data_IF_024366792889
#
_entry.id   IF_024366792889
#
_cell.length_a   1.000
_cell.length_b   1.000
_cell.length_c   1.000
_cell.angle_alpha   90.00
_cell.angle_beta   90.00
_cell.angle_gamma   90.00
#
_symmetry.space_group_name_H-M   'P 1'
#
loop_
_entity.id
_entity.type
_entity.pdbx_description
1 polymer ?
#
# COMPACT_ATOMS: atom_id res chain seq x y z
N UNK A 1 -20.15 15.94 -22.63
CA UNK A 1 -20.12 14.78 -22.19
C UNK A 1 -21.78 14.71 -21.34
N UNK A 2 -22.39 13.98 -21.15
CA UNK A 2 -23.89 14.23 -20.01
C UNK A 2 -22.86 13.71 -18.82
N UNK A 3 -23.60 14.35 -17.32
CA UNK A 3 -22.67 14.41 -16.01
C UNK A 3 -22.26 13.14 -15.70
N UNK A 4 -23.43 12.32 -16.19
CA UNK A 4 -23.06 10.84 -15.32
C UNK A 4 -21.97 10.20 -15.97
N UNK A 5 -21.53 10.10 -17.57
CA UNK A 5 -20.06 9.98 -17.95
C UNK A 5 -19.22 10.92 -17.44
N UNK A 6 -19.03 12.06 -16.81
CA UNK A 6 -18.18 12.50 -16.69
C UNK A 6 -17.78 12.16 -15.04
N UNK A 7 -18.60 12.35 -13.85
CA UNK A 7 -18.74 11.62 -12.61
C UNK A 7 -18.05 10.11 -12.33
N UNK A 8 -18.41 9.24 -13.51
CA UNK A 8 -17.73 8.13 -13.59
C UNK A 8 -16.38 7.77 -14.35
N UNK A 9 -15.89 8.97 -15.29
CA UNK A 9 -14.86 8.95 -15.69
C UNK A 9 -13.77 9.47 -14.74
N UNK A 10 -14.30 10.42 -13.83
CA UNK A 10 -13.53 10.84 -12.65
C UNK A 10 -13.22 10.30 -11.68
N UNK A 11 -13.90 9.21 -11.13
CA UNK A 11 -14.34 7.99 -10.39
C UNK A 11 -12.92 7.23 -10.71
N UNK A 12 -12.93 6.85 -12.42
CA UNK A 12 -12.67 5.83 -12.96
C UNK A 12 -10.56 6.91 -12.50
N UNK A 13 -10.22 7.84 -12.84
CA UNK A 13 -9.10 8.58 -12.92
C UNK A 13 -8.59 8.25 -11.49
N UNK A 14 -9.50 8.43 -10.65
CA UNK A 14 -8.91 8.70 -8.80
C UNK A 14 -8.74 8.01 -8.25
N UNK A 15 -9.16 6.22 -9.13
CA UNK A 15 -9.16 5.09 -8.54
C UNK A 15 -8.20 4.68 -8.97
N UNK A 16 -7.71 5.11 -10.66
CA UNK A 16 -6.47 4.83 -10.96
C UNK A 16 -5.03 5.57 -10.43
N UNK A 17 -5.56 6.41 -10.11
CA UNK A 17 -4.09 7.13 -9.32
C UNK A 17 -4.26 6.59 -7.66
N UNK A 18 -4.95 6.31 -7.12
CA UNK A 18 -4.72 5.50 -6.19
C UNK A 18 -4.01 4.20 -5.85
N UNK A 19 -4.52 3.60 -7.12
CA UNK A 19 -3.94 2.51 -7.47
C UNK A 19 -2.71 2.63 -7.81
N UNK A 20 -1.92 3.41 -8.65
CA UNK A 20 -1.04 3.81 -9.56
C UNK A 20 -0.02 4.00 -7.81
N UNK A 21 -0.83 5.23 -7.21
CA UNK A 21 0.30 5.17 -5.63
C UNK A 21 0.23 4.05 -4.80
N UNK A 22 -0.21 3.02 -4.72
CA UNK A 22 -0.62 1.86 -3.88
C UNK A 22 0.76 1.29 -4.25
N UNK A 23 0.59 0.45 -5.90
CA UNK A 23 1.21 0.49 -7.02
C UNK A 23 3.16 0.99 -6.76
N UNK A 24 3.06 1.95 -6.27
CA UNK A 24 4.55 3.19 -5.97
C UNK A 24 4.86 2.21 -5.21
N UNK A 25 4.11 1.93 -3.95
CA UNK A 25 5.27 1.59 -3.00
C UNK A 25 5.57 -0.39 -3.01
N UNK A 26 5.19 -0.69 -4.32
CA UNK A 26 5.76 -2.16 -4.47
C UNK A 26 7.22 -2.07 -5.16
N UNK A 27 8.37 -2.06 -3.96
CA UNK A 27 9.41 -1.81 -4.81
C UNK A 27 10.61 -2.94 -4.98
N UNK A 28 9.63 -4.08 -5.05
CA UNK A 28 10.43 -5.09 -5.32
C UNK A 28 9.95 -6.75 -6.26
N UNK A 29 8.84 -6.40 -6.66
CA UNK A 29 8.46 -7.33 -7.51
C UNK A 29 6.89 -6.42 -7.80
N UNK A 30 7.70 -5.63 -8.83
CA UNK A 30 6.07 -4.69 -9.52
C UNK A 30 5.62 -5.67 -10.21
N UNK A 31 4.07 -5.70 -10.02
CA UNK A 31 2.79 -5.85 -10.31
C UNK A 31 2.38 -5.18 -11.90
N UNK A 32 2.45 -6.20 -12.78
CA UNK A 32 2.28 -6.36 -14.56
C UNK A 32 0.81 -5.58 -14.70
N UNK A 33 1.13 -4.39 -15.68
CA UNK A 33 -0.34 -3.88 -16.04
C UNK A 33 -1.44 -5.00 -16.40
N UNK A 34 -1.37 -6.15 -17.42
CA UNK A 34 -1.64 -6.94 -18.15
C UNK A 34 -2.83 -7.44 -16.64
N UNK A 35 -2.16 -8.15 -15.29
CA UNK A 35 -2.67 -8.99 -14.38
C UNK A 35 -3.64 -8.17 -13.62
N UNK A 36 -2.95 -6.34 -13.20
CA UNK A 36 -4.05 -5.52 -12.74
C UNK A 36 -4.94 -5.33 -13.60
N UNK A 37 -5.28 -5.27 -15.36
CA UNK A 37 -6.05 -4.86 -15.84
C UNK A 37 -7.53 -6.08 -15.54
N UNK A 38 -6.91 -7.19 -15.74
CA UNK A 38 -7.82 -8.47 -15.69
C UNK A 38 -8.35 -8.41 -14.30
N UNK A 39 -7.59 -8.26 -13.15
CA UNK A 39 -8.43 -8.04 -11.59
C UNK A 39 -9.39 -6.72 -11.87
N UNK A 40 -9.12 -5.70 -12.70
CA UNK A 40 -10.08 -4.87 -12.80
C UNK A 40 -11.19 -4.78 -13.24
N UNK A 41 -11.30 -5.84 -14.94
CA UNK A 41 -11.90 -5.96 -15.56
C UNK A 41 -12.83 -7.21 -15.06
N UNK A 42 -12.10 -8.59 -15.23
CA UNK A 42 -12.80 -9.75 -14.85
C UNK A 42 -13.13 -9.80 -13.33
N UNK A 43 -12.64 -9.06 -12.54
CA UNK A 43 -12.67 -9.31 -10.86
C UNK A 43 -14.23 -8.34 -10.86
N UNK A 44 -14.14 -7.56 -11.35
CA UNK A 44 -15.10 -6.05 -11.08
C UNK A 44 -16.17 -6.71 -11.86
N UNK A 45 -16.49 -7.11 -13.00
CA UNK A 45 -17.39 -7.63 -13.45
C UNK A 45 -18.25 -8.49 -12.99
N UNK A 46 -17.60 -9.76 -12.52
CA UNK A 46 -18.20 -10.84 -11.57
C UNK A 46 -18.65 -10.08 -10.34
N UNK A 47 -17.58 -9.35 -9.49
CA UNK A 47 -18.18 -8.95 -8.38
C UNK A 47 -19.57 -8.19 -8.20
N UNK A 48 -19.63 -7.37 -9.79
CA UNK A 48 -20.99 -6.89 -10.02
C UNK A 48 -22.22 -7.81 -10.10
N UNK A 49 -22.29 -8.09 -11.02
CA UNK A 49 -23.25 -9.70 -11.50
C UNK A 49 -23.39 -10.24 -10.14
N UNK A 50 -22.31 -10.74 -9.43
CA UNK A 50 -22.59 -11.34 -8.28
C UNK A 50 -23.59 -10.54 -7.35
N UNK A 51 -23.28 -9.04 -7.15
CA UNK A 51 -24.03 -8.33 -5.94
C UNK A 51 -25.44 -7.97 -6.78
N UNK A 52 -25.90 -8.18 -8.31
CA UNK A 52 -26.86 -8.03 -8.25
C UNK A 52 -27.58 -8.86 -8.46
N UNK A 53 -27.22 -10.42 -8.74
CA UNK A 53 -27.90 -11.60 -8.57
C UNK A 53 -28.46 -11.80 -7.15
N UNK A 54 -27.09 -11.59 -6.20
CA UNK A 54 -28.03 -11.90 -4.53
C UNK A 54 -29.31 -10.23 -4.58
N UNK A 55 -28.78 -9.30 -4.95
CA UNK A 55 -30.06 -8.23 -4.49
C UNK A 55 -31.49 -9.14 -5.24
N UNK A 56 -31.39 -9.44 -6.41
CA UNK A 56 -32.65 -9.81 -6.70
C UNK A 56 -32.95 -10.97 -6.31
N UNK A 57 -32.17 -11.94 -5.71
CA UNK A 57 -32.70 -12.76 -4.79
C UNK A 57 -33.29 -12.38 -3.49
N UNK A 58 -32.92 -11.26 -3.03
CA UNK A 58 -33.48 -10.80 -1.39
C UNK A 58 -34.75 -10.13 -1.90
N UNK A 59 -35.10 -8.87 -3.14
CA UNK A 59 -35.99 -8.97 -3.47
C UNK A 59 -37.14 -9.89 -3.56
N UNK A 60 -36.91 -11.05 -4.15
CA UNK A 60 -38.26 -11.92 -3.96
C UNK A 60 -38.52 -12.41 -2.29
N UNK A 61 -37.57 -11.66 -1.58
CA UNK A 61 -38.25 -12.02 -0.02
C UNK A 61 -38.56 -10.81 0.59
N UNK A 62 -39.15 -9.97 -0.43
CA UNK A 62 -39.90 -8.58 0.27
C UNK A 62 -38.12 -7.34 0.55
N UNK A 63 -37.24 -7.33 0.59
CA UNK A 63 -36.15 -6.95 1.02
C UNK A 63 -35.29 -6.35 -0.28
N UNK A 64 -36.27 -5.09 -0.83
CA UNK A 64 -36.02 -4.40 -1.74
C UNK A 64 -34.90 -3.18 -1.45
N UNK A 65 -34.63 -2.16 -2.45
CA UNK A 65 -33.74 -0.84 -2.05
C UNK A 65 -34.05 -0.38 -0.99
N UNK A 66 -35.39 0.34 -0.91
CA UNK A 66 -36.28 1.14 0.64
C UNK A 66 -35.65 0.30 2.10
N UNK A 67 -35.84 -0.32 1.69
CA UNK A 67 -35.51 -1.63 3.00
C UNK A 67 -34.49 -1.79 3.15
N UNK A 68 -33.56 -1.71 2.35
CA UNK A 68 -32.24 -1.64 2.41
C UNK A 68 -31.54 -0.80 2.79
N UNK A 69 -31.65 0.28 2.36
CA UNK A 69 -31.19 2.05 2.35
C UNK A 69 -30.92 2.22 3.56
N UNK A 70 -31.38 1.54 5.24
CA UNK A 70 -31.22 1.67 6.35
C UNK A 70 -29.93 1.63 6.98
N UNK A 71 -29.67 2.41 7.71
CA UNK A 71 -28.45 2.08 8.70
C UNK A 71 -28.01 0.31 9.08
N UNK A 72 -29.01 -0.04 9.28
CA UNK A 72 -29.10 -1.78 9.83
C UNK A 72 -29.17 -2.97 8.64
N UNK A 73 -29.52 -1.87 7.43
CA UNK A 73 -28.93 -2.71 5.96
C UNK A 73 -27.67 -2.82 6.08
N UNK A 74 -27.20 -1.07 5.46
CA UNK A 74 -25.87 -0.93 5.61
C UNK A 74 -25.26 -2.20 5.51
N UNK A 75 -25.31 -2.51 7.51
CA UNK A 75 -24.21 -3.51 8.12
C UNK A 75 -24.92 -4.83 7.72
N UNK A 76 -25.72 -4.95 7.74
CA UNK A 76 -25.85 -6.43 7.85
C UNK A 76 -26.29 -6.95 5.89
N UNK A 77 -26.24 -6.35 5.70
CA UNK A 77 -26.61 -6.49 3.81
C UNK A 77 -25.91 -6.13 2.65
N UNK A 78 -26.01 -4.97 3.24
CA UNK A 78 -25.05 -3.91 1.59
C UNK A 78 -24.04 -4.34 1.70
N UNK A 79 -23.02 -3.81 2.96
CA UNK A 79 -21.48 -4.35 3.23
C UNK A 79 -21.91 -5.55 3.20
N UNK A 80 -21.87 -6.25 3.99
CA UNK A 80 -21.50 -8.19 3.43
C UNK A 80 -21.90 -8.46 2.26
N UNK A 81 -23.08 -8.47 1.85
CA UNK A 81 -23.28 -9.02 -0.07
C UNK A 81 -22.25 -8.29 -1.00
N UNK A 82 -21.74 -6.79 -0.82
CA UNK A 82 -21.00 -6.37 -1.97
C UNK A 82 -19.65 -6.90 -1.42
N UNK A 83 -19.06 -7.11 -0.30
CA UNK A 83 -17.01 -7.53 -0.25
C UNK A 83 -17.22 -8.96 -0.08
N UNK A 84 -18.29 -9.90 -0.05
CA UNK A 84 -18.54 -11.30 -0.07
C UNK A 84 -18.21 -11.31 -2.11
N UNK A 85 -19.12 -10.38 -2.92
CA UNK A 85 -19.46 -10.68 -4.12
C UNK A 85 -17.98 -9.91 -4.83
N UNK A 86 -17.04 -8.83 -3.92
CA UNK A 86 -15.72 -8.63 -4.41
C UNK A 86 -14.43 -9.40 -3.94
N UNK A 87 -14.97 -10.41 -3.13
CA UNK A 87 -13.99 -11.60 -2.55
C UNK A 87 -14.41 -12.50 -4.15
N UNK A 88 -15.66 -13.04 -3.91
CA UNK A 88 -15.60 -13.52 -5.20
C UNK A 88 -14.76 -13.33 -6.54
N UNK A 89 -14.98 -12.22 -6.99
CA UNK A 89 -14.36 -11.18 -8.01
C UNK A 89 -12.75 -11.45 -8.14
N UNK A 90 -12.37 -11.29 -6.70
CA UNK A 90 -11.14 -11.71 -6.40
C UNK A 90 -10.47 -13.55 -6.77
N UNK A 91 -11.10 -14.33 -6.21
CA UNK A 91 -11.08 -15.91 -6.24
C UNK A 91 -10.97 -15.61 -7.87
N UNK A 92 -12.12 -15.80 -8.50
CA UNK A 92 -11.99 -15.73 -10.41
C UNK A 92 -10.53 -15.32 -10.61
N UNK A 93 -10.19 -13.60 -10.48
CA UNK A 93 -8.99 -13.43 -10.86
C UNK A 93 -7.66 -14.13 -10.46
N UNK A 94 -7.55 -14.36 -9.47
CA UNK A 94 -6.80 -15.34 -8.62
C UNK A 94 -6.44 -16.36 -9.46
N UNK A 95 -7.23 -17.81 -9.91
CA UNK A 95 -7.30 -18.27 -10.85
C UNK A 95 -6.90 -18.30 -12.36
N UNK A 96 -7.01 -16.93 -12.72
CA UNK A 96 -6.87 -16.77 -14.34
C UNK A 96 -5.48 -16.11 -14.03
N UNK A 97 -4.76 -15.13 -13.11
CA UNK A 97 -3.66 -14.63 -12.67
C UNK A 97 -2.25 -15.59 -11.10
N UNK A 98 -2.75 -16.60 -11.32
CA UNK A 98 -2.29 -17.77 -10.04
C UNK A 98 -1.01 -17.14 -9.75
N UNK A 99 -0.11 -16.94 -10.75
CA UNK A 99 1.49 -17.06 -10.83
C UNK A 99 1.83 -15.65 -10.02
N UNK A 100 1.14 -14.68 -10.73
CA UNK A 100 1.81 -13.62 -9.78
C UNK A 100 1.12 -12.84 -8.90
N UNK A 101 0.40 -13.88 -7.90
CA UNK A 101 0.46 -13.81 -6.57
C UNK A 101 1.59 -14.33 -6.00
N UNK A 102 2.67 -13.70 -6.04
CA UNK A 102 3.74 -14.61 -5.00
C UNK A 102 4.39 -13.52 -4.27
N UNK A 103 3.86 -12.58 -3.76
CA UNK A 103 3.73 -11.73 -2.31
C UNK A 103 2.86 -10.73 -2.00
N UNK A 104 2.46 -10.74 -0.61
CA UNK A 104 1.51 -9.94 -0.22
C UNK A 104 0.80 -8.89 -0.69
N UNK A 105 1.77 -8.05 -0.81
CA UNK A 105 2.04 -6.74 -1.77
C UNK A 105 1.00 -6.99 -2.58
N UNK A 106 0.78 -7.65 -3.17
CA UNK A 106 0.49 -8.67 -4.71
C UNK A 106 -1.38 -8.50 -4.62
N UNK A 107 -1.66 -9.33 -3.22
CA UNK A 107 -3.02 -9.77 -2.68
C UNK A 107 -3.84 -8.52 -2.70
N UNK A 108 -3.09 -7.31 -2.25
CA UNK A 108 -3.74 -5.74 -2.15
C UNK A 108 -3.69 -4.92 -3.12
N UNK A 109 -2.76 -4.81 -4.08
CA UNK A 109 -3.37 -4.27 -5.44
C UNK A 109 -4.12 -5.22 -5.96
N UNK A 110 -4.09 -6.09 -5.97
CA UNK A 110 -5.12 -6.88 -7.15
C UNK A 110 -6.85 -6.66 -6.37
N UNK A 111 -7.20 -6.61 -5.42
CA UNK A 111 -8.18 -6.55 -4.48
C UNK A 111 -8.23 -5.23 -4.33
N UNK A 112 -7.72 -4.02 -4.51
CA UNK A 112 -7.75 -2.79 -4.99
C UNK A 112 -8.08 -2.28 -6.57
N UNK A 113 -7.54 -3.17 -7.32
CA UNK A 113 -7.95 -3.41 -8.89
C UNK A 113 -9.39 -3.86 -9.06
N UNK A 114 -9.76 -4.89 -8.07
CA UNK A 114 -11.10 -5.72 -8.45
C UNK A 114 -12.25 -4.76 -7.98
N UNK A 115 -11.85 -3.62 -6.25
CA UNK A 115 -12.81 -2.74 -5.50
C UNK A 115 -13.17 -1.64 -6.62
N UNK A 116 -12.09 -1.46 -7.49
CA UNK A 116 -11.96 -0.45 -8.60
C UNK A 116 -13.35 -0.35 -9.48
N UNK A 117 -12.91 -1.75 -9.91
CA UNK A 117 -14.02 -2.33 -11.21
C UNK A 117 -15.24 -2.12 -10.49
N UNK A 118 -15.34 -2.55 -9.62
CA UNK A 118 -16.88 -2.85 -8.88
C UNK A 118 -17.28 -1.29 -8.46
N UNK A 119 -16.30 -0.44 -7.97
CA UNK A 119 -17.37 0.49 -7.68
C UNK A 119 -17.16 1.88 -8.98
N UNK A 120 -16.53 1.64 -10.22
CA UNK A 120 -16.90 2.26 -11.30
C UNK A 120 -18.34 1.83 -12.21
N UNK A 121 -18.57 0.56 -11.76
CA UNK A 121 -19.85 0.26 -12.74
C UNK A 121 -21.30 0.78 -11.11
N UNK A 122 -20.75 0.37 -10.10
CA UNK A 122 -21.50 0.87 -9.10
C UNK A 122 -22.06 2.22 -9.47
N UNK A 123 -21.26 3.62 -9.39
CA UNK A 123 -20.71 4.87 -9.66
C UNK A 123 -22.25 5.04 -10.73
N UNK A 124 -21.78 4.22 -12.05
CA UNK A 124 -23.13 3.98 -12.88
C UNK A 124 -24.28 3.92 -13.19
N UNK A 125 -24.60 3.03 -12.30
CA UNK A 125 -25.25 3.01 -12.11
C UNK A 125 -26.65 3.75 -11.16
N UNK A 126 -25.84 4.22 -10.42
CA UNK A 126 -26.21 5.31 -9.30
C UNK A 126 -26.29 6.35 -9.78
N UNK A 127 -25.98 6.90 -11.06
CA UNK A 127 -25.65 7.84 -11.73
C UNK A 127 -26.64 7.83 -12.63
N UNK A 128 -27.55 6.47 -13.23
CA UNK A 128 -28.36 6.41 -14.44
C UNK A 128 -29.77 6.23 -12.91
N UNK A 129 -29.75 5.76 -12.35
CA UNK A 129 -31.02 5.77 -11.07
C UNK A 129 -31.58 7.02 -10.07
N UNK A 130 -30.92 7.94 -10.31
CA UNK A 130 -31.05 9.13 -9.61
C UNK A 130 -31.43 9.86 -10.78
N UNK A 131 -32.75 10.98 -10.81
CA UNK A 131 -32.40 12.08 -11.39
C UNK A 131 -32.05 13.32 -10.90
N UNK A 132 -31.63 14.30 -11.24
CA UNK A 132 -30.91 15.60 -10.83
C UNK A 132 -30.30 15.99 -9.53
N UNK A 133 -29.44 14.79 -9.12
CA UNK A 133 -28.21 14.73 -7.97
C UNK A 133 -26.87 15.16 -8.44
N UNK A 134 -26.27 16.22 -9.53
CA UNK A 134 -25.40 16.47 -9.67
C UNK A 134 -24.30 16.38 -8.52
N UNK A 135 -24.98 17.04 -7.47
CA UNK A 135 -24.10 16.87 -6.18
C UNK A 135 -23.91 16.09 -5.74
N UNK A 136 -24.42 15.24 -5.49
CA UNK A 136 -24.02 13.87 -4.66
C UNK A 136 -23.22 12.79 -5.73
N UNK A 137 -23.75 12.86 -6.90
CA UNK A 137 -22.79 12.29 -7.92
C UNK A 137 -21.30 12.71 -8.03
N UNK A 138 -21.13 14.02 -8.13
CA UNK A 138 -19.73 14.01 -7.82
C UNK A 138 -18.93 14.03 -6.67
N UNK A 139 -19.88 14.37 -5.40
CA UNK A 139 -19.47 13.61 -4.47
C UNK A 139 -19.23 12.05 -3.87
N UNK A 140 -19.72 11.07 -4.53
CA UNK A 140 -19.51 9.94 -4.83
C UNK A 140 -18.37 9.46 -5.67
N UNK A 141 -18.30 9.70 -6.69
CA UNK A 141 -16.61 10.08 -7.22
C UNK A 141 -15.69 10.72 -6.40
N UNK A 142 -15.18 11.40 -5.64
CA UNK A 142 -14.76 11.50 -5.04
C UNK A 142 -14.41 10.34 -3.84
N UNK A 143 -15.25 10.11 -3.22
CA UNK A 143 -15.40 9.37 -1.63
C UNK A 143 -15.35 7.72 -1.69
N UNK A 144 -16.53 7.50 -2.53
CA UNK A 144 -16.71 6.19 -2.47
C UNK A 144 -15.27 5.30 -3.45
N UNK A 145 -15.49 5.56 -4.46
CA UNK A 145 -14.44 5.22 -4.93
C UNK A 145 -13.27 4.58 -4.15
N UNK A 146 -12.69 6.03 -3.53
CA UNK A 146 -10.88 5.01 -3.11
C UNK A 146 -11.92 4.54 -1.37
N UNK A 147 -12.99 4.69 -1.10
CA UNK A 147 -13.93 3.94 -0.02
C UNK A 147 -13.34 2.55 -0.31
N UNK A 148 -14.36 2.26 -1.13
CA UNK A 148 -14.34 1.11 -1.75
C UNK A 148 -12.98 0.02 -2.00
N UNK A 149 -11.97 0.68 -2.38
CA UNK A 149 -10.51 0.33 -2.55
C UNK A 149 -10.27 -0.01 -1.08
N UNK A 150 -10.36 0.93 0.05
CA UNK A 150 -9.89 1.32 0.89
C UNK A 150 -10.61 -0.30 2.23
N UNK A 151 -11.80 -0.55 1.81
CA UNK A 151 -12.38 -1.37 2.64
C UNK A 151 -11.63 -2.92 2.10
N UNK A 152 -11.48 -3.24 0.67
CA UNK A 152 -11.45 -4.93 0.44
C UNK A 152 -10.15 -4.98 0.25
N UNK A 153 -9.24 -4.23 0.76
CA UNK A 153 -7.58 -4.55 0.43
C UNK A 153 -7.44 -5.58 1.47
N UNK A 154 -8.20 -5.39 2.73
CA UNK A 154 -7.90 -6.12 3.63
C UNK A 154 -7.98 -8.08 3.22
N UNK A 155 -9.53 -8.19 2.24
CA UNK A 155 -9.58 -9.03 1.93
C UNK A 155 -7.95 -9.79 1.11
N UNK A 156 -8.19 -9.22 0.18
CA UNK A 156 -6.66 -9.28 -0.94
C UNK A 156 -5.66 -9.89 0.11
N UNK A 157 -5.18 -9.17 0.75
CA UNK A 157 -3.99 -9.21 2.04
C UNK A 157 -4.26 -10.64 2.98
N UNK A 158 -5.63 -11.06 3.51
CA UNK A 158 -5.92 -12.38 3.73
C UNK A 158 -5.93 -13.51 2.62
N UNK A 159 -6.79 -13.36 1.72
CA UNK A 159 -6.44 -14.44 0.51
C UNK A 159 -5.31 -14.85 0.08
N UNK A 160 -4.21 -14.06 0.27
CA UNK A 160 -2.76 -14.41 -0.27
C UNK A 160 -2.29 -15.15 0.72
N UNK A 161 -2.57 -14.90 2.13
CA UNK A 161 -2.12 -15.86 3.33
C UNK A 161 -2.94 -17.18 3.07
N UNK A 162 -4.00 -17.11 2.98
CA UNK A 162 -4.50 -18.67 3.11
C UNK A 162 -4.08 -19.05 1.88
N UNK A 163 -3.37 -18.41 1.02
CA UNK A 163 -3.09 -19.51 -0.73
C UNK A 163 -1.71 -19.84 -0.64
N UNK A 164 -0.78 -18.94 0.16
CA UNK A 164 0.46 -18.59 -0.42
C UNK A 164 0.97 -19.17 0.88
N UNK A 165 0.83 -18.66 2.31
CA UNK A 165 1.27 -19.12 3.15
C UNK A 165 0.42 -19.92 4.41
N UNK A 166 -0.39 -21.18 3.80
CA UNK A 166 -1.34 -21.95 4.77
C UNK A 166 -1.90 -21.84 5.65
N UNK A 167 -2.47 -19.96 5.67
CA UNK A 167 -3.40 -19.30 6.90
C UNK A 167 -4.82 -20.37 6.56
N UNK A 168 -5.35 -20.44 8.20
CA UNK A 168 -6.74 -21.08 7.89
C UNK A 168 -7.43 -19.87 7.32
N UNK A 169 -8.38 -20.66 6.56
CA UNK A 169 -9.38 -19.93 5.64
C UNK A 169 -10.42 -18.61 6.74
N UNK A 170 -10.42 -19.34 8.07
CA UNK A 170 -10.71 -18.08 8.92
C UNK A 170 -10.49 -16.61 9.12
N UNK A 171 -8.77 -16.72 8.47
CA UNK A 171 -8.59 -15.32 8.33
C UNK A 171 -8.87 -14.32 7.25
N UNK A 172 -9.40 -15.17 6.26
CA UNK A 172 -10.13 -14.76 5.03
C UNK A 172 -11.59 -14.41 5.38
N UNK A 173 -12.43 -14.85 6.03
CA UNK A 173 -13.83 -14.55 7.03
C UNK A 173 -13.93 -13.61 7.88
N UNK A 174 -12.93 -13.19 8.63
CA UNK A 174 -11.97 -12.24 9.45
C UNK A 174 -11.90 -10.92 8.87
N UNK A 175 -12.05 -11.03 7.73
CA UNK A 175 -11.12 -9.68 6.61
C UNK A 175 -12.60 -9.18 6.36
N UNK A 176 -13.45 -10.13 5.72
CA UNK A 176 -14.49 -9.89 4.91
C UNK A 176 -15.30 -9.50 6.11
N UNK A 177 -15.34 -9.81 6.85
CA UNK A 177 -16.36 -9.50 8.24
C UNK A 177 -16.15 -7.52 8.30
N UNK A 178 -14.56 -7.85 8.60
CA UNK A 178 -14.08 -6.39 8.83
C UNK A 178 -14.45 -5.61 7.79
N UNK A 179 -14.34 -5.65 6.43
CA UNK A 179 -14.18 -4.85 5.22
C UNK A 179 -15.76 -4.85 5.37
N UNK A 180 -16.84 -5.76 5.34
CA UNK A 180 -18.08 -5.59 5.56
C UNK A 180 -18.42 -4.58 6.45
N UNK A 181 -18.07 -4.33 7.83
CA UNK A 181 -17.93 -3.42 8.81
C UNK A 181 -18.12 -2.17 8.33
N UNK A 182 -16.43 -1.64 7.85
CA UNK A 182 -15.76 -0.68 7.34
C UNK A 182 -16.70 0.20 6.16
N UNK A 183 -17.59 -0.69 5.22
CA UNK A 183 -18.82 -0.72 4.23
C UNK A 183 -19.73 -0.35 4.98
N UNK A 184 -20.46 -1.06 5.64
CA UNK A 184 -21.53 -0.50 6.56
C UNK A 184 -21.46 0.88 7.34
N UNK A 185 -20.25 1.10 7.65
CA UNK A 185 -19.88 2.01 8.30
C UNK A 185 -20.55 3.10 7.06
N UNK A 186 -19.97 3.36 6.19
CA UNK A 186 -19.58 4.58 5.36
C UNK A 186 -21.06 4.68 5.10
N UNK A 187 -21.58 3.47 4.69
CA UNK A 187 -23.30 3.85 3.80
C UNK A 187 -24.14 4.26 4.88
N UNK A 188 -23.65 3.74 6.36
CA UNK A 188 -24.68 4.29 7.17
C UNK A 188 -24.32 5.83 7.31
N UNK A 189 -23.10 6.66 7.38
CA UNK A 189 -23.21 7.82 7.22
C UNK A 189 -23.57 8.50 5.97
N UNK A 190 -23.00 7.69 4.67
CA UNK A 190 -23.89 8.40 3.43
C UNK A 190 -25.51 8.36 3.67
N UNK A 191 -25.89 7.63 3.85
CA UNK A 191 -27.65 7.61 4.21
C UNK A 191 -27.93 8.56 5.23
N UNK A 192 -27.18 9.03 6.40
CA UNK A 192 -27.23 10.36 7.48
C UNK A 192 -26.94 11.84 6.90
N UNK A 193 -27.69 12.60 6.44
CA UNK A 193 -27.59 13.58 6.15
C UNK A 193 -26.93 14.75 7.07
N UNK A 194 -26.86 14.78 7.93
CA UNK A 194 -26.49 15.41 9.18
C UNK A 194 -24.79 14.60 9.50
N UNK A 195 -25.11 13.38 9.07
CA UNK A 195 -23.21 12.72 9.31
C UNK A 195 -22.36 12.91 8.35
N UNK A 196 -22.95 13.31 7.08
CA UNK A 196 -21.89 13.63 5.84
C UNK A 196 -20.71 14.15 5.89
N UNK A 197 -20.05 15.09 6.81
CA UNK A 197 -18.87 15.26 6.94
C UNK A 197 -18.32 14.66 7.89
N UNK A 198 -18.42 13.59 8.98
CA UNK A 198 -17.38 12.66 8.61
C UNK A 198 -17.14 11.63 7.60
N UNK A 199 -17.95 12.02 6.83
CA UNK A 199 -16.96 10.81 5.36
C UNK A 199 -15.75 11.16 5.79
N UNK A 200 -15.45 12.25 5.55
CA UNK A 200 -13.87 13.09 4.89
C UNK A 200 -13.16 12.75 5.68
N UNK A 201 -13.26 12.42 7.24
CA UNK A 201 -12.70 12.12 8.45
C UNK A 201 -12.47 10.45 8.18
N UNK A 202 -13.61 9.61 7.75
CA UNK A 202 -13.85 8.25 8.05
C UNK A 202 -12.76 7.85 6.60
N UNK A 203 -13.00 8.41 5.63
CA UNK A 203 -12.19 8.38 4.72
C UNK A 203 -10.61 8.51 4.92
N UNK A 204 -10.43 9.83 5.11
CA UNK A 204 -9.18 9.84 5.50
C UNK A 204 -8.33 8.68 6.58
N UNK A 205 -9.21 8.35 7.61
CA UNK A 205 -8.80 7.40 9.18
C UNK A 205 -8.60 5.96 7.43
N UNK A 206 -9.55 5.43 6.97
CA UNK A 206 -9.60 4.11 6.03
C UNK A 206 -8.32 4.07 5.04
N UNK A 207 -7.65 5.63 4.64
CA UNK A 207 -6.96 5.55 3.56
C UNK A 207 -5.55 5.41 4.37
N UNK A 208 -5.53 6.11 5.77
CA UNK A 208 -4.70 6.02 6.56
C UNK A 208 -3.85 4.61 7.07
N UNK A 209 -5.34 3.74 6.88
CA UNK A 209 -4.87 2.23 7.37
C UNK A 209 -4.26 1.14 6.23
N UNK A 210 -4.66 1.58 4.61
CA UNK A 210 -4.76 1.00 3.82
C UNK A 210 -3.04 1.36 3.07
N UNK A 211 -2.66 2.43 3.40
CA UNK A 211 -1.43 2.88 4.06
C UNK A 211 -0.18 1.95 4.74
N UNK A 212 -1.00 2.29 5.90
CA UNK A 212 -0.25 1.05 6.86
C UNK A 212 0.04 -0.41 6.48
N UNK A 213 -1.03 -0.92 5.68
CA UNK A 213 -1.04 -2.21 5.50
C UNK A 213 0.09 -2.26 4.32
N UNK A 214 0.01 -1.64 3.51
CA UNK A 214 0.40 -1.51 1.66
C UNK A 214 2.24 -1.19 2.69
N UNK A 215 2.21 -0.53 3.59
CA UNK A 215 3.62 -0.05 4.23
C UNK A 215 4.34 -1.99 4.65
N UNK A 216 3.36 -2.51 5.58
CA UNK A 216 3.59 -3.66 6.04
C UNK A 216 4.01 -4.67 5.20
N UNK A 217 3.34 -4.69 3.82
CA UNK A 217 3.53 -5.98 2.88
C UNK A 217 4.80 -5.51 2.19
N UNK A 218 4.46 -4.51 2.06
CA UNK A 218 6.70 -4.03 1.27
C UNK A 218 7.81 -4.76 2.50
N UNK A 219 7.54 -4.25 4.01
CA UNK A 219 8.36 -4.82 4.72
C UNK A 219 8.99 -6.35 5.09
N UNK A 220 8.02 -6.98 5.11
CA UNK A 220 7.88 -8.48 4.88
C UNK A 220 7.87 -9.32 3.80
N UNK A 221 8.25 -8.53 2.63
CA UNK A 221 8.01 -8.71 0.88
C UNK A 221 9.21 -10.13 1.04
N UNK A 222 9.23 -11.29 0.54
CA UNK A 222 10.03 -12.53 0.57
C UNK A 222 11.35 -11.62 -1.08
N UNK A 223 10.82 -10.95 -1.40
CA UNK A 223 11.76 -10.30 -2.70
C UNK A 223 12.88 -8.69 -1.95
N UNK A 224 12.19 -8.53 -0.83
CA UNK A 224 13.28 -8.01 0.10
C UNK A 224 14.27 -8.50 0.23
N UNK A 225 15.87 -7.32 -0.51
CA UNK A 225 17.67 -8.51 -0.28
C UNK A 225 17.45 -8.25 1.27
N UNK A 226 18.57 -8.34 1.64
CA UNK A 226 19.06 -8.13 2.99
C UNK A 226 19.71 -7.12 2.90
N UNK A 227 20.16 -6.00 3.46
CA UNK A 227 21.17 -5.03 3.11
C UNK A 227 22.17 -5.49 3.16
N UNK A 228 22.85 -5.77 3.67
CA UNK A 228 24.12 -6.30 3.86
C UNK A 228 24.90 -7.19 2.63
N UNK A 229 23.50 -8.03 1.68
CA UNK A 229 23.85 -8.90 0.84
C UNK A 229 23.79 -8.15 -0.72
N UNK A 230 23.59 -6.78 -0.77
CA UNK A 230 23.92 -5.91 -1.05
C UNK A 230 25.42 -5.32 -1.35
N UNK A 231 26.35 -5.70 -0.29
CA UNK A 231 27.72 -5.31 -0.26
C UNK A 231 28.67 -6.78 -0.20
N UNK A 232 28.62 -7.43 -0.38
CA UNK A 232 29.06 -8.49 -0.48
C UNK A 232 29.87 -8.91 -1.63
N UNK A 233 29.14 -8.59 -3.25
CA UNK A 233 29.81 -9.07 -3.97
C UNK A 233 30.44 -7.24 -4.70
N UNK A 234 31.45 -7.36 -4.95
CA UNK A 234 31.89 -5.69 -5.60
C UNK A 234 31.99 -6.02 -7.07
N UNK A 235 32.30 -5.04 -7.60
CA UNK A 235 32.29 -4.72 -9.04
C UNK A 235 32.91 -4.85 -9.68
N UNK A 236 34.36 -5.44 -9.00
CA UNK A 236 35.71 -5.66 -9.61
C UNK A 236 36.47 -4.68 -10.25
N UNK A 237 35.41 -3.22 -10.43
CA UNK A 237 36.05 -2.10 -10.44
C UNK A 237 36.44 -1.24 -9.07
N UNK A 238 37.40 -0.06 -9.54
CA UNK A 238 37.55 1.06 -8.67
C UNK A 238 37.14 2.33 -9.26
N UNK A 239 36.38 3.06 -8.54
CA UNK A 239 36.17 4.32 -8.27
C UNK A 239 36.75 5.13 -8.27
N UNK A 240 37.57 6.17 -9.58
CA UNK A 240 38.71 7.35 -9.29
C UNK A 240 37.93 8.68 -9.03
N UNK A 241 38.64 9.55 -8.82
CA UNK A 241 38.08 10.80 -8.22
C UNK A 241 37.20 11.13 -6.88
N UNK A 242 37.11 10.39 -6.35
CA UNK A 242 35.81 10.29 -4.99
C UNK A 242 36.68 10.27 -4.07
N UNK A 243 37.24 11.84 -3.14
CA UNK A 243 37.62 11.86 -2.04
C UNK A 243 36.71 11.59 -1.01
N UNK A 244 37.49 10.83 0.02
CA UNK A 244 36.24 10.47 1.03
C UNK A 244 35.88 11.19 2.29
N UNK A 245 34.51 10.99 2.06
CA UNK A 245 34.12 12.51 3.22
C UNK A 245 34.54 12.47 4.71
N UNK A 246 35.08 11.15 5.45
CA UNK A 246 34.90 10.70 6.24
C UNK A 246 36.93 10.65 6.60
N UNK A 247 37.63 10.41 5.83
CA UNK A 247 39.12 10.22 6.05
C UNK A 247 40.00 11.07 4.65
N UNK A 248 39.43 11.68 4.30
CA UNK A 248 40.28 12.34 3.17
C UNK A 248 40.67 11.78 2.01
N UNK A 249 40.89 10.65 2.07
CA UNK A 249 41.49 9.27 1.49
C UNK A 249 41.14 9.85 -0.26
N UNK A 250 42.46 10.07 -1.24
CA UNK A 250 41.77 9.92 -2.28
C UNK A 250 42.15 8.92 -3.52
N UNK A 251 42.57 7.86 -2.50
CA UNK A 251 42.94 6.31 -3.16
C UNK A 251 41.02 6.01 -4.03
N UNK A 252 41.91 4.97 -5.03
CA UNK A 252 40.80 4.67 -5.83
C UNK A 252 39.52 3.69 -4.88
N UNK A 253 38.55 3.69 -5.30
CA UNK A 253 37.15 3.15 -3.90
C UNK A 253 36.84 1.95 -4.44
N UNK A 254 36.77 1.10 -3.93
CA UNK A 254 36.26 -0.31 -4.61
C UNK A 254 34.60 -0.02 -4.85
N UNK A 255 34.36 -0.53 -5.94
CA UNK A 255 32.84 -0.35 -6.23
C UNK A 255 31.84 -1.70 -6.02
N UNK A 256 30.66 -0.78 -5.46
CA UNK A 256 29.58 -2.15 -5.25
C UNK A 256 27.93 -1.62 -6.42
N UNK A 257 27.71 -1.90 -7.43
CA UNK A 257 26.98 -1.92 -8.15
C UNK A 257 25.87 -3.28 -8.25
N UNK A 258 24.50 -2.84 -7.93
CA UNK A 258 23.61 -3.38 -8.34
C UNK A 258 22.54 -2.76 -8.64
N UNK A 259 21.28 -3.94 -9.08
CA UNK A 259 20.06 -2.81 -9.86
C UNK A 259 19.46 -2.18 -8.61
N UNK A 260 19.32 -1.67 -7.67
CA UNK A 260 19.37 -0.58 -7.14
C UNK A 260 19.52 0.81 -6.87
N UNK A 261 21.28 0.61 -6.60
CA UNK A 261 22.22 1.83 -6.24
C UNK A 261 23.73 1.72 -7.03
N UNK A 262 23.94 2.89 -6.30
CA UNK A 262 25.88 2.40 -6.42
C UNK A 262 26.36 2.75 -5.12
N UNK A 263 27.01 2.43 -4.79
CA UNK A 263 28.10 2.46 -3.84
C UNK A 263 29.50 2.41 -3.45
N UNK A 264 30.58 3.30 -3.04
CA UNK A 264 31.63 2.57 -3.22
C UNK A 264 32.65 2.78 -1.51
N UNK A 265 33.53 1.61 -1.23
CA UNK A 265 34.22 1.06 0.01
C UNK A 265 35.17 2.13 -0.28
N UNK A 266 36.00 2.88 0.78
CA UNK A 266 36.84 3.65 1.67
C UNK A 266 37.75 2.54 1.76
N UNK A 267 39.22 2.09 1.42
CA UNK A 267 40.14 1.21 2.56
C UNK A 267 40.66 1.98 3.69
N UNK A 268 40.70 3.19 3.82
CA UNK A 268 41.49 3.68 4.76
C UNK A 268 40.39 3.97 5.86
N UNK A 269 39.45 3.90 5.76
CA UNK A 269 38.15 4.06 7.22
C UNK A 269 36.92 3.02 7.03
N UNK A 270 36.73 1.72 5.91
CA UNK A 270 35.91 0.99 6.20
C UNK A 270 34.59 1.30 5.38
N UNK A 271 34.37 3.12 5.23
CA UNK A 271 32.91 3.54 5.43
C UNK A 271 32.85 3.34 3.49
N UNK A 272 31.34 3.16 3.69
CA UNK A 272 31.31 3.02 2.08
C UNK A 272 30.32 4.70 1.48
N UNK A 273 30.54 4.81 0.74
CA UNK A 273 30.35 6.51 0.04
C UNK A 273 29.41 5.72 -1.05
N UNK A 274 27.90 6.77 -0.93
CA UNK A 274 26.94 6.89 -2.25
C UNK A 274 26.52 8.19 -2.50
N UNK A 275 26.78 8.44 -3.50
CA UNK A 275 25.45 9.94 -4.06
C UNK A 275 24.57 10.13 -3.41
N UNK A 276 24.13 11.17 -3.14
CA UNK A 276 22.93 11.64 -2.58
C UNK A 276 21.33 11.22 -3.22
N UNK A 277 21.53 10.75 -4.20
CA UNK A 277 20.75 10.08 -5.03
C UNK A 277 20.17 8.68 -4.74
N UNK A 278 21.75 8.13 -4.85
CA UNK A 278 21.39 6.42 -4.13
C UNK A 278 21.37 6.43 -2.88
N UNK A 279 21.60 6.89 -1.93
CA UNK A 279 21.38 7.14 -1.02
C UNK A 279 19.63 7.52 -0.22
N UNK A 280 19.01 8.15 -1.29
CA UNK A 280 17.95 8.79 -1.03
C UNK A 280 16.98 7.19 -1.42
N UNK A 281 17.67 6.66 -2.27
CA UNK A 281 16.98 5.03 -3.35
C UNK A 281 17.30 3.84 -1.91
N UNK A 282 18.38 3.62 -1.17
CA UNK A 282 18.66 3.43 0.03
C UNK A 282 17.81 3.24 0.90
N UNK A 283 17.37 4.71 0.99
CA UNK A 283 16.37 4.94 2.42
C UNK A 283 14.84 4.67 2.19
N UNK A 284 15.18 4.99 0.89
CA UNK A 284 13.15 4.35 -0.31
C UNK A 284 13.06 2.66 0.14
N UNK A 285 14.41 1.75 -0.03
CA UNK A 285 14.03 0.89 -0.56
C UNK A 285 13.82 -0.14 1.10
N UNK A 286 14.89 0.42 1.76
CA UNK A 286 14.99 0.11 3.73
C UNK A 286 14.02 0.36 4.62
N UNK A 287 13.93 1.50 4.41
CA UNK A 287 12.80 2.60 5.47
C UNK A 287 11.85 2.87 5.25
N UNK A 288 10.43 2.36 5.23
CA UNK A 288 9.52 2.07 4.52
C UNK A 288 8.52 3.91 5.06
N UNK A 289 8.97 4.66 6.14
CA UNK A 289 8.66 5.92 6.79
C UNK A 289 9.41 7.18 5.96
N UNK A 290 10.16 7.08 4.91
CA UNK A 290 11.40 7.94 4.68
C UNK A 290 10.36 8.30 3.32
N UNK A 291 9.90 9.54 3.75
CA UNK A 291 9.33 10.52 2.60
C UNK A 291 10.60 11.83 1.88
N UNK A 292 10.99 11.96 2.99
CA UNK A 292 12.07 12.77 2.05
C UNK A 292 13.64 13.42 2.71
N UNK A 293 14.84 13.18 2.29
CA UNK A 293 15.98 13.10 2.98
C UNK A 293 15.78 14.65 4.04
N UNK A 294 15.82 15.65 3.31
CA UNK A 294 15.79 17.23 3.76
C UNK A 294 15.28 17.03 5.27
N UNK A 295 14.37 16.43 5.63
CA UNK A 295 13.32 16.05 6.93
C UNK A 295 13.74 15.50 7.82
N UNK A 296 14.59 14.32 7.59
CA UNK A 296 15.44 13.24 8.50
C UNK A 296 16.73 13.53 8.88
N UNK A 297 17.51 15.03 8.13
CA UNK A 297 18.56 15.21 8.54
C UNK A 297 18.71 15.64 10.17
N UNK A 298 19.45 15.09 10.83
CA UNK A 298 20.14 15.34 12.41
C UNK A 298 21.29 16.23 12.66
N UNK A 299 21.91 16.89 13.27
CA UNK A 299 23.10 16.83 13.14
C UNK A 299 23.51 16.02 14.37
N UNK A 300 24.80 15.81 13.46
CA UNK A 300 26.12 14.33 14.63
C UNK A 300 27.13 14.87 14.77
N UNK A 301 27.68 14.73 16.17
CA UNK A 301 28.96 15.17 16.14
C UNK A 301 29.64 14.09 16.26
N UNK A 302 31.11 14.09 15.84
CA UNK A 302 32.02 12.89 15.86
C UNK A 302 32.79 13.24 16.96
N UNK A 303 33.63 12.10 17.45
CA UNK A 303 34.87 12.68 18.18
C UNK A 303 35.59 13.04 18.13
N UNK A 304 35.97 13.39 16.68
CA UNK A 304 37.23 14.26 16.40
C UNK A 304 36.69 15.64 16.17
N UNK A 305 35.29 15.94 17.00
CA UNK A 305 35.21 17.56 16.77
C UNK A 305 33.82 17.85 15.61
N UNK A 306 34.16 17.32 14.80
CA UNK A 306 33.76 17.62 13.37
C UNK A 306 31.94 17.06 13.59
N UNK A 307 31.25 18.31 13.32
CA UNK A 307 29.49 17.99 12.76
C UNK A 307 29.17 18.21 11.61
N UNK A 308 28.27 16.80 11.58
CA UNK A 308 28.01 16.51 10.10
C UNK A 308 26.26 16.22 10.32
N UNK A 309 25.72 16.09 9.23
CA UNK A 309 24.31 16.21 9.24
C UNK A 309 24.04 14.41 8.81
N UNK A 310 23.68 14.22 9.75
CA UNK A 310 22.72 12.46 9.70
C UNK A 310 21.63 11.88 9.36
N UNK A 311 21.49 10.96 8.97
CA UNK A 311 19.76 10.72 8.68
C UNK A 311 20.08 9.48 9.34
N UNK A 312 19.05 9.25 10.70
CA UNK A 312 19.30 7.90 11.65
C UNK A 312 20.39 7.84 12.33
N UNK A 313 21.45 8.92 12.60
CA UNK A 313 22.15 8.75 13.15
C UNK A 313 23.83 7.32 12.32
N UNK A 314 23.28 6.89 11.39
CA UNK A 314 24.03 5.97 10.95
C UNK A 314 24.26 6.06 9.60
N UNK A 315 24.30 6.89 9.09
CA UNK A 315 24.41 7.44 7.34
C UNK A 315 24.74 9.16 7.40
N UNK A 316 25.76 9.65 7.49
CA UNK A 316 26.47 10.81 7.27
C UNK A 316 26.50 11.59 6.12
N UNK A 317 26.61 12.58 5.93
CA UNK A 317 26.86 13.74 4.78
C UNK A 317 27.94 14.91 4.90
N UNK A 318 28.97 14.76 4.44
CA UNK A 318 29.75 15.56 4.48
C UNK A 318 28.99 17.70 3.80
N UNK A 319 30.54 18.43 3.93
CA UNK A 319 30.17 19.49 4.06
C UNK A 319 29.16 20.15 2.60
N UNK A 320 29.50 19.38 1.45
CA UNK A 320 29.12 19.92 0.22
C UNK A 320 27.57 19.25 -0.01
N UNK A 321 27.62 17.94 0.90
CA UNK A 321 25.59 17.47 0.78
C UNK A 321 25.66 16.85 -0.25
N UNK A 322 26.49 16.64 -1.15
CA UNK A 322 26.71 15.47 -2.52
C UNK A 322 26.12 14.32 -2.15
N UNK A 323 27.27 13.82 -1.52
CA UNK A 323 27.54 12.27 -1.29
C UNK A 323 27.46 11.91 0.14
N UNK A 324 26.78 11.20 0.47
CA UNK A 324 26.41 10.59 1.83
C UNK A 324 27.67 9.35 1.94
N UNK A 325 27.68 9.20 3.19
CA UNK A 325 28.69 7.71 3.76
C UNK A 325 28.46 7.37 4.80
N UNK A 326 28.46 5.66 4.66
CA UNK A 326 27.73 5.40 6.35
C UNK A 326 28.58 3.53 6.10
N UNK A 327 28.42 3.34 7.45
CA UNK A 327 29.15 1.35 7.81
C UNK A 327 27.92 0.60 7.12
N UNK A 328 28.12 -0.19 6.67
CA UNK A 328 27.19 -1.41 5.99
C UNK A 328 26.14 -2.03 7.52
N UNK A 329 27.46 -2.73 8.55
CA UNK A 329 26.79 -3.03 10.01
C UNK A 329 25.61 -2.24 10.42
N UNK A 330 26.67 -0.81 10.55
CA UNK A 330 25.53 0.33 11.79
C UNK A 330 24.21 0.38 10.80
N UNK A 331 23.88 0.71 9.69
CA UNK A 331 23.49 1.23 8.80
C UNK A 331 22.60 -0.01 9.03
N UNK A 332 22.62 -1.42 8.45
CA UNK A 332 22.10 -2.45 8.76
C UNK A 332 20.97 -2.28 9.85
N UNK A 333 21.70 -2.23 11.12
CA UNK A 333 21.30 -2.71 12.33
C UNK A 333 20.08 -1.17 12.91
N UNK A 334 20.53 -0.06 12.27
CA UNK A 334 19.90 0.82 12.28
C UNK A 334 18.24 0.71 11.48
N UNK A 335 18.30 0.16 10.12
CA UNK A 335 17.40 0.09 9.40
C UNK A 335 16.72 -0.76 9.58
N UNK A 336 17.35 -2.51 10.35
CA UNK A 336 16.63 -3.25 11.00
C UNK A 336 15.70 -3.11 12.46
N UNK A 337 16.13 -1.83 12.94
CA UNK A 337 15.31 -1.02 14.33
C UNK A 337 13.87 -0.45 13.97
N UNK A 338 14.10 0.48 12.86
CA UNK A 338 13.16 1.19 12.13
C UNK A 338 12.04 0.35 11.33
N UNK A 339 12.35 -0.89 11.15
CA UNK A 339 11.27 -1.53 10.46
C UNK A 339 10.64 -3.30 11.21
N UNK A 340 11.54 -3.05 12.17
CA UNK A 340 11.03 -3.70 14.05
C UNK A 340 9.87 -2.72 14.66
N UNK A 341 10.22 -1.17 14.55
CA UNK A 341 9.33 -0.20 15.06
C UNK A 341 8.18 -0.30 14.29
N UNK A 342 8.09 0.02 13.01
CA UNK A 342 7.41 -0.37 12.20
C UNK A 342 5.97 -1.18 12.34
N UNK A 343 6.71 -2.57 12.31
CA UNK A 343 6.03 -3.83 12.64
C UNK A 343 5.41 -3.85 13.94
N UNK A 344 5.95 -3.38 15.22
CA UNK A 344 5.88 -3.18 16.17
C UNK A 344 4.31 -2.21 16.52
N UNK A 345 4.27 -1.26 15.74
CA UNK A 345 3.60 0.46 15.67
C UNK A 345 1.95 -0.61 14.45
N UNK A 346 2.44 -0.93 13.15
CA UNK A 346 1.51 -1.51 12.96
C UNK A 346 0.71 -3.03 13.70
N UNK A 347 1.43 -3.46 14.50
CA UNK A 347 0.62 -4.18 15.17
C UNK A 347 -0.32 -3.93 16.39
N UNK A 348 0.33 -2.67 16.83
CA UNK A 348 -0.25 -1.77 17.82
C UNK A 348 -1.15 -1.20 17.53
N UNK A 349 -1.47 -0.26 16.10
CA UNK A 349 -2.28 0.89 15.78
C UNK A 349 -3.56 0.28 14.88
N UNK A 350 -3.34 -0.29 13.96
CA UNK A 350 -3.99 -0.75 12.34
C UNK A 350 -5.26 -1.17 12.85
N UNK A 351 -6.34 -1.52 12.10
CA UNK A 351 -7.89 -1.84 12.45
C UNK A 351 -8.37 -2.88 13.03
N UNK A 352 -7.43 -3.89 12.75
CA UNK A 352 -7.25 -5.28 13.35
C UNK A 352 -6.22 -5.34 15.16
N UNK A 353 -6.63 -4.69 15.80
CA UNK A 353 -5.97 -4.95 17.17
C UNK A 353 -5.01 -5.86 16.95
N UNK A 354 -3.80 -5.30 17.38
CA UNK A 354 -2.04 -6.31 17.20
C UNK A 354 -2.72 -7.31 17.77
N UNK A 355 -3.81 -7.70 18.69
CA UNK A 355 -4.02 -8.82 19.64
C UNK A 355 -4.86 -9.93 18.58
N UNK A 356 -5.60 -9.72 17.65
CA UNK A 356 -6.12 -10.14 16.65
C UNK A 356 -5.75 -10.33 15.23
N UNK A 357 -4.43 -9.58 15.01
CA UNK A 357 -3.37 -9.47 14.10
C UNK A 357 -2.75 -10.64 14.15
N UNK A 358 -2.28 -10.72 15.88
CA UNK A 358 -1.38 -11.99 16.10
C UNK A 358 -1.56 -13.00 16.41
N UNK A 359 -3.05 -12.96 16.91
CA UNK A 359 -3.84 -14.89 17.25
C UNK A 359 -4.27 -15.28 15.97
N UNK A 360 -4.16 -14.71 15.13
CA UNK A 360 -4.93 -15.13 13.62
C UNK A 360 -4.34 -15.16 12.28
N UNK A 361 -3.55 -13.87 12.50
CA UNK A 361 -1.83 -14.08 11.25
C UNK A 361 -0.54 -14.28 11.79
N UNK A 362 -0.36 -14.66 12.70
CA UNK A 362 1.01 -15.53 13.30
C UNK A 362 0.48 -16.79 13.84
#
# INVERSE_FOLDING_TARGET
MSFIYLSTFLSAIIGLIIIAWIRSFDIYEKETFIAMFWAFLAGGITSVLTALGIYEFLRLFGLDDASLSTTLGSFLVIGPVEEFAKLLGLIVVYNLIRKQFNELTDGVIYMACVALGFSIIENYFYANAQENSQYLLFYRAFISTPAHISFSVIIGYAWYRYKRENKPFGTVILALVVASILHGVFDALAFSPWFNFLLLFYLYFIIIQTLRVVQYTNVVSPFRPAFEALFENSAGETAKGIECPNCGSVDPKELYRNKYFTACRCDGCGYHIASRGDMRRIFRLFAPEYKRLGKKLTPARFSDGRTLMSVYGSAFFGGSGSRGFFRVGELAERLQAINNELMTRFRKRSFVSGNLLRRLFE
#
